data_IF_166805624634
#
_entry.id   IF_166805624634
#
_cell.length_a   1.000
_cell.length_b   1.000
_cell.length_c   1.000
_cell.angle_alpha   90.00
_cell.angle_beta   90.00
_cell.angle_gamma   90.00
#
_symmetry.space_group_name_H-M   'P 1'
#
loop_
_entity.id
_entity.type
_entity.pdbx_description
1 polymer ?
#
# COMPACT_ATOMS: atom_id res chain seq x y z
N UNK A 1 -5.92 -16.13 37.24
CA UNK A 1 -6.70 -16.64 36.23
C UNK A 1 -6.53 -15.88 34.76
N UNK A 2 -5.32 -16.01 33.74
CA UNK A 2 -5.19 -15.64 32.24
C UNK A 2 -6.07 -16.55 32.00
N UNK A 3 -7.15 -15.67 31.02
CA UNK A 3 -8.02 -16.26 30.08
C UNK A 3 -7.35 -16.63 28.69
N UNK A 4 -6.62 -17.30 28.89
CA UNK A 4 -6.25 -17.91 27.17
C UNK A 4 -6.77 -18.53 26.16
N UNK A 5 -7.78 -17.34 25.72
CA UNK A 5 -8.23 -18.13 24.69
C UNK A 5 -7.43 -18.28 23.68
N UNK A 6 -8.52 -19.55 23.52
CA UNK A 6 -7.50 -20.58 22.50
C UNK A 6 -6.84 -19.64 21.39
N UNK A 7 -5.32 -19.38 20.75
CA UNK A 7 -5.08 -18.87 19.69
C UNK A 7 -6.06 -19.28 18.49
N UNK A 8 -6.58 -18.18 17.70
CA UNK A 8 -7.58 -18.23 16.73
C UNK A 8 -6.74 -18.81 15.86
N UNK A 9 -5.60 -18.76 15.54
CA UNK A 9 -5.00 -19.62 14.33
C UNK A 9 -4.53 -21.02 14.53
N UNK A 10 -5.24 -22.27 14.19
CA UNK A 10 -4.86 -23.76 13.94
C UNK A 10 -3.35 -23.82 13.55
N UNK A 11 -2.32 -24.77 13.73
CA UNK A 11 -1.47 -24.86 12.66
C UNK A 11 -1.79 -25.46 11.55
N UNK A 12 -1.12 -25.39 10.46
CA UNK A 12 -1.89 -26.34 9.44
C UNK A 12 -0.96 -27.76 8.93
N UNK A 13 -1.76 -28.48 8.84
CA UNK A 13 -1.12 -30.15 8.49
C UNK A 13 0.21 -30.09 8.39
N UNK A 14 0.57 -29.53 6.91
CA UNK A 14 1.92 -29.28 6.22
C UNK A 14 2.51 -28.16 6.69
N UNK A 15 3.73 -28.45 7.39
CA UNK A 15 4.74 -27.21 7.70
C UNK A 15 6.21 -26.99 6.88
N UNK A 16 5.63 -26.33 6.31
CA UNK A 16 6.82 -25.64 5.61
C UNK A 16 8.04 -24.90 6.39
N UNK A 17 9.50 -25.32 5.63
CA UNK A 17 10.25 -24.60 6.07
C UNK A 17 10.54 -23.19 5.62
N UNK A 18 10.44 -22.14 6.29
CA UNK A 18 11.22 -20.71 5.38
C UNK A 18 12.37 -20.59 4.59
N UNK A 19 12.43 -19.84 3.52
CA UNK A 19 13.90 -20.02 2.48
C UNK A 19 14.25 -18.16 3.16
N UNK A 20 15.42 -18.44 3.36
CA UNK A 20 16.21 -17.19 4.12
C UNK A 20 16.48 -16.45 2.68
N UNK A 21 15.77 -14.93 2.70
CA UNK A 21 15.55 -13.63 2.03
C UNK A 21 14.21 -14.09 0.97
N UNK A 22 13.00 -15.16 1.30
CA UNK A 22 12.12 -15.20 1.14
C UNK A 22 11.41 -14.16 1.41
N UNK A 23 10.76 -13.83 0.27
CA UNK A 23 8.86 -12.89 0.68
C UNK A 23 7.94 -13.10 1.56
N UNK A 24 7.57 -12.59 2.17
CA UNK A 24 6.27 -13.04 3.50
C UNK A 24 5.07 -13.75 2.36
N UNK A 25 4.81 -13.21 0.89
CA UNK A 25 3.90 -13.55 0.28
C UNK A 25 4.20 -14.76 -0.45
N UNK A 26 5.73 -15.05 -1.07
CA UNK A 26 6.06 -16.17 -1.88
C UNK A 26 5.75 -17.34 -0.49
N UNK A 27 6.08 -17.13 0.78
CA UNK A 27 5.83 -17.84 1.90
C UNK A 27 4.74 -18.50 2.11
N UNK A 28 3.97 -18.06 1.77
CA UNK A 28 2.08 -17.80 2.12
C UNK A 28 1.68 -18.81 1.10
N UNK A 29 1.93 -18.55 -0.21
CA UNK A 29 1.73 -19.17 -1.44
C UNK A 29 2.72 -20.07 -1.78
N UNK A 30 3.29 -21.07 -1.57
CA UNK A 30 3.76 -22.39 -0.85
C UNK A 30 3.60 -22.65 0.09
N UNK A 31 3.30 -22.10 1.39
CA UNK A 31 2.27 -22.46 2.34
C UNK A 31 0.92 -23.10 1.91
N UNK A 32 0.35 -22.35 1.07
CA UNK A 32 -1.10 -22.54 0.95
C UNK A 32 -1.14 -23.78 -0.67
N UNK A 33 -0.38 -24.00 -1.33
CA UNK A 33 -0.04 -25.10 -2.04
C UNK A 33 0.27 -26.24 -1.41
N UNK A 34 1.37 -26.34 -0.51
CA UNK A 34 1.98 -27.44 0.35
C UNK A 34 0.56 -27.78 1.16
N UNK A 35 -0.66 -27.16 1.22
CA UNK A 35 -1.77 -27.49 2.05
C UNK A 35 -3.11 -27.58 1.27
N UNK A 36 -2.70 -27.61 0.03
CA UNK A 36 -4.06 -27.30 -0.87
C UNK A 36 -5.13 -26.46 -0.71
N UNK A 37 -4.62 -25.59 -0.44
CA UNK A 37 -5.56 -23.98 -0.15
C UNK A 37 -5.31 -23.49 -1.18
N UNK A 38 -6.26 -22.60 -1.44
CA UNK A 38 -5.99 -21.05 -2.07
C UNK A 38 -5.28 -20.23 -1.62
N UNK A 39 -4.39 -19.73 -2.11
CA UNK A 39 -3.46 -18.44 -1.79
C UNK A 39 -4.55 -17.14 -1.27
N UNK A 40 -5.25 -16.86 -2.00
CA UNK A 40 -6.62 -15.55 -1.49
C UNK A 40 -7.21 -16.23 -0.12
N UNK A 41 -7.46 -17.54 -0.30
CA UNK A 41 -8.47 -18.37 1.00
C UNK A 41 -7.34 -17.75 2.36
N UNK A 42 -5.87 -18.62 2.03
CA UNK A 42 -5.26 -18.29 3.14
C UNK A 42 -4.52 -17.02 3.79
N UNK A 43 -4.16 -16.46 2.83
CA UNK A 43 -3.95 -14.66 3.13
C UNK A 43 -5.30 -13.85 3.77
N UNK A 44 -6.08 -14.17 3.33
CA UNK A 44 -7.82 -13.49 3.95
C UNK A 44 -7.89 -14.27 5.66
N UNK A 45 -7.48 -15.22 5.80
CA UNK A 45 -7.62 -16.35 6.83
C UNK A 45 -6.65 -15.60 8.05
N UNK A 46 -5.20 -15.30 7.19
CA UNK A 46 -4.10 -14.41 8.55
C UNK A 46 -4.32 -13.35 8.58
N UNK A 47 -4.93 -12.67 7.96
CA UNK A 47 -5.70 -10.88 8.02
C UNK A 47 -6.88 -11.08 8.76
N UNK A 48 -8.10 -11.73 9.17
CA UNK A 48 -9.16 -11.74 9.72
C UNK A 48 -9.64 -10.30 9.85
N UNK A 49 -10.66 -10.25 10.32
CA UNK A 49 -11.16 -9.17 10.01
C UNK A 49 -11.06 -8.19 11.15
N UNK A 50 -11.17 -7.01 11.84
CA UNK A 50 -11.76 -6.49 10.37
C UNK A 50 -11.38 -6.14 8.89
N UNK A 51 -9.47 -6.46 8.68
CA UNK A 51 -9.20 -6.33 7.45
C UNK A 51 -8.28 -7.28 6.68
N UNK A 52 -9.75 -8.11 5.56
CA UNK A 52 -9.30 -9.15 5.61
C UNK A 52 -8.55 -9.08 4.00
N UNK A 53 -8.06 -7.69 3.72
CA UNK A 53 -7.37 -7.91 2.55
C UNK A 53 -6.17 -7.19 2.52
N UNK A 54 -5.74 -6.75 4.12
CA UNK A 54 -4.64 -6.64 5.04
C UNK A 54 -3.27 -6.54 4.55
N UNK A 55 -2.33 -6.53 5.68
CA UNK A 55 -1.21 -7.07 5.75
C UNK A 55 -1.10 -7.88 6.56
N UNK A 56 -1.10 -9.55 6.77
CA UNK A 56 -1.33 -10.48 7.48
C UNK A 56 0.15 -9.80 9.03
N UNK A 57 -0.54 -10.33 10.14
CA UNK A 57 0.19 -10.40 11.06
C UNK A 57 1.39 -11.32 11.40
N UNK A 58 2.67 -11.19 11.62
CA UNK A 58 3.83 -12.07 11.41
C UNK A 58 2.89 -13.11 13.18
N UNK A 59 2.83 -12.59 13.62
CA UNK A 59 2.42 -13.68 14.70
C UNK A 59 1.19 -14.75 14.66
N UNK A 60 0.48 -14.51 13.61
CA UNK A 60 -0.41 -15.18 12.71
C UNK A 60 0.04 -16.35 12.06
N UNK A 61 0.89 -15.59 11.10
CA UNK A 61 1.58 -16.25 10.20
C UNK A 61 2.43 -17.30 10.82
N UNK A 62 2.92 -17.15 12.29
CA UNK A 62 3.89 -17.69 13.13
C UNK A 62 2.85 -19.34 13.43
N UNK A 63 1.75 -18.80 14.01
CA UNK A 63 0.98 -19.49 14.73
C UNK A 63 0.40 -20.75 13.64
N UNK A 64 -0.09 -20.23 12.50
CA UNK A 64 -0.90 -21.43 11.04
C UNK A 64 0.81 -22.30 11.13
N UNK A 65 1.97 -21.00 10.20
CA UNK A 65 2.97 -21.84 9.81
C UNK A 65 3.78 -23.29 11.29
N UNK A 66 3.24 -22.76 12.28
CA UNK A 66 3.83 -23.70 13.54
C UNK A 66 5.53 -23.41 13.38
N UNK A 67 5.67 -22.20 13.26
CA UNK A 67 6.78 -21.77 13.49
C UNK A 67 6.92 -20.45 14.47
N UNK A 68 8.68 -20.45 15.09
CA UNK A 68 8.41 -18.87 16.24
C UNK A 68 8.64 -17.89 15.49
N UNK A 69 7.80 -16.69 15.94
CA UNK A 69 7.61 -15.52 14.97
C UNK A 69 9.43 -14.93 14.78
N UNK A 70 10.20 -15.30 15.72
CA UNK A 70 11.27 -15.30 15.13
C UNK A 70 12.44 -15.90 14.29
N UNK A 71 11.73 -17.11 14.46
CA UNK A 71 12.20 -17.69 12.96
C UNK A 71 12.45 -17.17 11.74
N UNK A 72 10.60 -16.51 11.85
CA UNK A 72 10.10 -16.19 10.37
C UNK A 72 10.75 -14.60 10.36
N UNK A 73 11.20 -13.97 11.41
CA UNK A 73 11.51 -12.80 11.16
C UNK A 73 12.61 -12.84 10.70
N UNK A 74 13.74 -13.55 10.82
CA UNK A 74 15.24 -14.20 10.46
C UNK A 74 15.07 -14.58 8.89
N UNK A 75 13.99 -15.54 8.71
CA UNK A 75 14.05 -15.72 7.32
C UNK A 75 13.95 -14.97 6.08
N UNK A 76 12.50 -14.14 6.28
CA UNK A 76 11.40 -13.57 5.50
C UNK A 76 12.10 -12.13 5.66
N UNK A 77 12.41 -11.88 4.16
CA UNK A 77 12.90 -10.52 3.68
C UNK A 77 12.05 -9.56 3.92
N UNK A 78 11.30 -9.25 4.45
CA UNK A 78 10.09 -8.34 4.59
C UNK A 78 9.00 -8.85 6.04
N UNK A 79 9.69 -9.55 6.99
CA UNK A 79 9.02 -9.62 8.21
C UNK A 79 9.13 -8.39 9.16
N UNK A 80 9.57 -7.65 9.11
CA UNK A 80 10.04 -6.38 9.95
C UNK A 80 8.52 -5.54 9.51
N UNK A 81 7.99 -5.55 7.94
CA UNK A 81 6.90 -4.70 7.63
C UNK A 81 5.39 -5.45 8.32
N UNK A 82 6.04 -6.79 8.62
CA UNK A 82 4.45 -7.71 9.30
C UNK A 82 3.95 -7.32 10.12
N UNK A 83 4.97 -6.98 11.15
CA UNK A 83 5.21 -6.56 12.62
C UNK A 83 4.21 -4.93 12.42
N UNK A 84 3.12 -5.19 13.04
CA UNK A 84 2.50 -3.61 13.68
C UNK A 84 3.28 -2.99 14.87
N UNK A 85 4.56 -3.57 15.43
CA UNK A 85 5.20 -2.64 15.97
C UNK A 85 4.95 -1.34 16.24
N UNK A 86 4.34 -0.72 17.22
CA UNK A 86 4.26 0.50 18.00
C UNK A 86 5.06 1.65 17.40
N UNK A 87 5.31 1.83 16.22
CA UNK A 87 5.92 3.06 15.65
C UNK A 87 5.12 4.13 16.18
N UNK A 88 4.98 4.65 17.48
CA UNK A 88 4.17 5.92 17.97
C UNK A 88 3.49 6.65 16.21
N UNK A 89 2.47 6.09 16.13
CA UNK A 89 1.82 6.88 15.33
C UNK A 89 2.22 8.66 14.98
N UNK A 90 2.93 9.11 14.71
CA UNK A 90 3.80 10.55 15.07
C UNK A 90 2.62 11.18 14.55
N UNK A 91 1.98 11.58 15.68
CA UNK A 91 0.78 12.14 15.62
C UNK A 91 0.86 13.47 14.83
N UNK A 92 0.80 13.21 13.27
CA UNK A 92 0.43 14.77 12.58
C UNK A 92 -0.74 15.77 13.41
N UNK A 93 -0.22 17.19 14.15
CA UNK A 93 -1.14 17.83 14.73
C UNK A 93 -2.12 17.91 13.58
N UNK A 94 -3.37 17.88 14.38
CA UNK A 94 -4.54 17.61 13.33
C UNK A 94 -5.53 18.95 12.59
N UNK A 95 -3.97 19.79 12.53
CA UNK A 95 -4.52 21.06 11.83
C UNK A 95 -2.72 21.32 10.72
N UNK A 96 -2.89 21.02 9.88
CA UNK A 96 -1.56 21.42 8.99
C UNK A 96 -1.48 23.25 8.49
N UNK A 97 -0.40 24.04 9.15
CA UNK A 97 -1.16 25.79 9.39
C UNK A 97 -0.56 25.87 7.46
N UNK A 98 0.08 24.97 6.81
CA UNK A 98 0.29 25.24 5.75
C UNK A 98 -0.36 24.70 4.33
N UNK A 99 -1.69 24.02 5.13
CA UNK A 99 -2.84 23.61 4.16
C UNK A 99 -2.51 24.45 3.10
N UNK A 100 -2.44 25.87 3.23
CA UNK A 100 -3.18 26.99 2.41
C UNK A 100 -2.15 27.50 1.39
N UNK A 101 -0.93 27.41 2.09
CA UNK A 101 0.68 27.72 1.84
C UNK A 101 1.56 26.58 1.79
N UNK A 102 1.37 25.93 0.24
CA UNK A 102 2.26 24.60 0.28
C UNK A 102 3.41 25.11 -0.59
N UNK A 103 3.65 25.68 -1.28
CA UNK A 103 4.62 26.89 -1.54
C UNK A 103 5.61 27.64 -0.48
N UNK A 104 5.19 27.91 0.48
CA UNK A 104 5.90 28.04 1.88
C UNK A 104 6.65 27.37 2.24
N UNK A 105 6.12 26.45 2.66
CA UNK A 105 6.75 24.78 3.21
C UNK A 105 7.65 24.34 2.32
N UNK A 106 7.62 24.70 1.09
CA UNK A 106 8.78 23.51 0.11
C UNK A 106 9.68 25.07 0.24
N UNK A 107 9.49 25.98 0.46
CA UNK A 107 10.92 27.10 -0.04
C UNK A 107 11.62 27.01 1.25
N UNK A 108 10.77 26.71 2.53
CA UNK A 108 11.11 26.38 3.75
C UNK A 108 12.48 25.44 4.06
N UNK A 109 11.95 23.90 3.10
CA UNK A 109 12.67 22.90 3.02
C UNK A 109 13.92 22.75 1.99
N UNK A 110 13.89 23.99 0.93
CA UNK A 110 14.64 23.93 0.37
C UNK A 110 15.99 24.85 0.86
N UNK A 111 15.51 25.79 1.84
CA UNK A 111 16.54 26.50 2.40
C UNK A 111 17.29 25.47 3.65
N UNK A 112 16.57 24.66 3.99
CA UNK A 112 16.87 23.52 5.16
C UNK A 112 17.97 23.06 4.37
N UNK A 113 17.97 22.47 3.44
CA UNK A 113 18.55 21.80 2.53
C UNK A 113 19.77 22.34 2.06
N UNK A 114 19.74 23.95 2.54
CA UNK A 114 21.28 24.44 2.24
C UNK A 114 22.10 24.80 3.45
N UNK A 115 21.46 24.19 4.30
CA UNK A 115 22.11 24.20 5.90
C UNK A 115 21.71 25.01 6.60
N UNK A 116 20.92 26.15 6.49
CA UNK A 116 19.83 27.03 7.39
C UNK A 116 19.60 26.47 8.32
N UNK A 117 20.44 26.94 9.52
CA UNK A 117 19.70 26.50 10.91
C UNK A 117 17.66 27.05 11.04
N UNK A 118 17.46 26.26 12.13
CA UNK A 118 16.02 26.38 12.23
C UNK A 118 15.59 27.77 12.76
N UNK A 119 16.13 28.29 14.06
CA UNK A 119 16.25 29.29 14.55
C UNK A 119 16.19 30.88 13.23
N UNK A 120 16.97 30.47 12.22
CA UNK A 120 17.21 31.64 11.49
C UNK A 120 16.29 31.28 10.61
N UNK A 121 15.86 30.53 10.22
CA UNK A 121 14.46 29.96 8.94
C UNK A 121 13.06 30.71 9.81
N UNK A 122 12.91 30.83 11.08
CA UNK A 122 12.25 31.18 11.78
C UNK A 122 12.10 32.54 12.09
N UNK A 123 13.06 33.11 12.38
CA UNK A 123 13.22 34.62 11.95
C UNK A 123 12.52 35.22 10.59
N UNK A 124 13.60 34.59 9.47
CA UNK A 124 13.44 35.13 8.30
C UNK A 124 11.89 34.67 7.73
N UNK A 125 11.21 34.01 7.86
CA UNK A 125 9.84 33.35 8.00
C UNK A 125 8.50 34.23 8.47
N UNK A 126 8.96 34.87 9.88
CA UNK A 126 8.44 34.92 11.07
C UNK A 126 7.57 33.70 11.37
N UNK A 127 7.98 32.74 11.38
CA UNK A 127 6.96 31.49 12.01
C UNK A 127 7.96 30.80 13.62
N UNK A 128 6.93 30.52 13.97
CA UNK A 128 7.16 29.44 15.42
C UNK A 128 8.28 28.69 14.87
N UNK A 129 9.48 28.24 15.72
CA UNK A 129 10.15 26.81 15.63
C UNK A 129 9.02 25.61 15.44
N UNK A 130 8.23 25.54 15.62
CA UNK A 130 7.12 24.23 15.71
C UNK A 130 6.69 24.08 14.34
N UNK A 131 6.58 25.34 13.83
CA UNK A 131 5.68 25.43 12.10
C UNK A 131 6.91 25.43 11.59
N UNK A 132 8.33 25.49 11.58
CA UNK A 132 9.25 25.27 10.69
C UNK A 132 9.53 23.80 10.85
N UNK A 133 9.93 23.21 12.26
CA UNK A 133 9.55 21.84 12.38
C UNK A 133 8.63 20.74 11.52
N UNK A 134 7.64 21.59 11.98
CA UNK A 134 6.32 21.02 10.96
C UNK A 134 6.39 20.80 9.44
N UNK A 135 6.77 22.05 9.10
CA UNK A 135 7.22 22.34 7.75
C UNK A 135 8.80 21.01 7.13
N UNK A 136 9.31 20.69 8.09
CA UNK A 136 10.69 19.97 7.59
C UNK A 136 10.07 18.36 7.59
N UNK A 137 8.90 18.29 8.61
CA UNK A 137 8.08 17.06 8.92
C UNK A 137 7.16 16.37 7.81
N UNK A 138 6.28 17.16 6.63
CA UNK A 138 5.65 16.77 6.62
C UNK A 138 6.22 16.62 5.00
N UNK A 139 7.05 16.91 4.61
CA UNK A 139 8.17 16.37 3.21
C UNK A 139 8.66 14.91 3.94
N UNK A 140 9.05 14.88 5.00
CA UNK A 140 9.72 13.77 5.16
C UNK A 140 8.59 13.10 5.85
N UNK A 141 7.41 13.04 5.96
CA UNK A 141 6.41 11.89 6.15
C UNK A 141 5.94 11.53 4.95
N UNK A 142 5.53 12.30 4.39
CA UNK A 142 4.91 12.35 2.43
C UNK A 142 6.26 11.49 1.73
N UNK A 143 7.18 11.93 1.84
CA UNK A 143 8.06 10.83 1.12
C UNK A 143 8.27 10.02 1.55
N UNK A 144 8.26 9.41 3.11
CA UNK A 144 8.42 8.03 3.57
C UNK A 144 7.23 7.72 3.50
N UNK A 145 5.95 7.96 3.25
CA UNK A 145 4.64 7.20 3.27
C UNK A 145 4.54 7.22 1.87
N UNK A 146 5.39 7.48 1.03
CA UNK A 146 5.37 7.51 -0.52
C UNK A 146 6.60 6.55 -0.92
N UNK A 147 7.65 6.27 -0.11
CA UNK A 147 8.43 5.99 -0.22
C UNK A 147 8.55 3.99 0.18
N UNK A 148 7.53 3.84 0.88
CA UNK A 148 7.17 1.95 0.52
C UNK A 148 5.74 1.73 0.10
N UNK A 149 5.63 2.61 -1.25
CA UNK A 149 4.39 2.66 -1.60
C UNK A 149 4.76 1.34 -2.67
N UNK A 150 5.12 -0.03 -1.83
CA UNK A 150 5.45 -1.49 -2.76
C UNK A 150 4.30 -1.49 -3.93
N UNK A 151 5.04 -1.97 -4.88
CA UNK A 151 4.20 -2.62 -5.80
C UNK A 151 3.66 -1.21 -7.16
N UNK A 152 4.84 -0.42 -7.62
CA UNK A 152 4.41 0.60 -8.87
C UNK A 152 3.18 -1.05 -9.77
N UNK A 153 2.14 -0.83 -9.97
CA UNK A 153 1.29 -1.68 -10.87
C UNK A 153 1.75 -0.68 -12.80
N UNK A 154 3.24 -1.60 -13.18
CA UNK A 154 3.61 -0.76 -14.10
C UNK A 154 3.81 -1.89 -15.39
N UNK A 155 3.65 -1.93 -16.59
CA UNK A 155 4.04 -2.54 -18.02
C UNK A 155 3.06 -3.64 -18.17
N UNK A 156 2.85 -5.09 -17.96
CA UNK A 156 1.99 -6.15 -18.35
C UNK A 156 1.39 -6.37 -16.93
N UNK A 157 1.37 -5.70 -15.15
CA UNK A 157 0.43 -5.56 -14.61
C UNK A 157 -0.42 -4.77 -14.86
N UNK A 158 -0.47 -3.52 -14.79
CA UNK A 158 -1.09 -2.68 -15.28
C UNK A 158 -2.30 -2.95 -16.72
N UNK A 159 -1.54 -3.78 -18.09
CA UNK A 159 -2.23 -4.18 -19.23
C UNK A 159 -3.45 -5.77 -18.64
N UNK A 160 -2.99 -6.20 -17.65
CA UNK A 160 -3.50 -7.22 -16.94
C UNK A 160 -4.56 -7.16 -16.12
N UNK A 161 -4.48 -6.26 -15.54
CA UNK A 161 -5.63 -6.01 -14.69
C UNK A 161 -6.88 -4.71 -15.33
N UNK A 162 -6.05 -3.79 -16.54
CA UNK A 162 -7.02 -2.88 -17.40
C UNK A 162 -7.58 -4.22 -18.85
N UNK A 163 -6.82 -5.17 -18.66
CA UNK A 163 -7.80 -6.38 -19.19
C UNK A 163 -9.31 -7.36 -18.64
N UNK A 164 -8.61 -7.08 -17.23
CA UNK A 164 -9.80 -7.70 -16.30
C UNK A 164 -10.70 -6.72 -16.03
N UNK A 165 -10.64 -5.29 -16.05
CA UNK A 165 -11.45 -4.39 -15.72
C UNK A 165 -12.53 -4.38 -16.87
N UNK A 166 -11.92 -4.34 -17.92
CA UNK A 166 -12.61 -4.54 -19.40
C UNK A 166 -14.02 -6.04 -19.23
N UNK A 167 -13.22 -6.89 -18.71
CA UNK A 167 -14.23 -7.77 -18.73
C UNK A 167 -15.62 -7.83 -17.24
N UNK A 168 -15.20 -6.79 -16.65
CA UNK A 168 -16.20 -6.15 -15.91
C UNK A 168 -15.92 -7.06 -14.42
N UNK A 169 -14.49 -7.26 -14.33
CA UNK A 169 -14.24 -8.23 -12.93
C UNK A 169 -14.36 -6.67 -11.30
N UNK A 170 -14.98 -7.05 -10.37
CA UNK A 170 -14.77 -6.27 -9.37
C UNK A 170 -13.26 -6.51 -8.72
N UNK A 171 -13.18 -5.37 -8.26
CA UNK A 171 -11.45 -5.08 -7.14
C UNK A 171 -11.11 -6.76 -6.42
N UNK A 172 -12.47 -6.97 -5.79
CA UNK A 172 -11.82 -8.17 -4.83
C UNK A 172 -11.68 -8.91 -6.06
N UNK A 173 -12.31 -9.43 -7.03
CA UNK A 173 -12.35 -10.59 -7.90
C UNK A 173 -10.65 -10.81 -8.63
N UNK A 174 -10.43 -9.36 -9.01
CA UNK A 174 -9.25 -8.92 -9.86
C UNK A 174 -7.97 -9.13 -8.37
N UNK A 175 -8.27 -9.21 -7.08
CA UNK A 175 -7.25 -9.33 -6.78
C UNK A 175 -6.89 -10.91 -6.44
N UNK A 176 -8.43 -11.58 -5.92
CA UNK A 176 -8.19 -13.42 -6.15
C UNK A 176 -7.58 -13.90 -7.60
N UNK A 177 -7.77 -13.15 -8.36
CA UNK A 177 -7.62 -14.41 -9.54
C UNK A 177 -5.99 -13.76 -9.71
N UNK A 178 -5.57 -12.28 -9.65
CA UNK A 178 -3.92 -12.16 -8.83
C UNK A 178 -3.53 -12.91 -8.63
N UNK A 179 -3.82 -13.23 -7.18
CA UNK A 179 -3.24 -14.28 -6.19
C UNK A 179 -3.09 -15.48 -6.38
N UNK A 180 -4.53 -16.18 -7.00
CA UNK A 180 -4.47 -17.25 -7.32
C UNK A 180 -3.85 -17.63 -8.90
N UNK A 181 -3.84 -16.97 -9.32
CA UNK A 181 -3.43 -17.45 -10.96
C UNK A 181 -2.18 -16.85 -11.38
N UNK A 182 -1.77 -15.52 -11.01
CA UNK A 182 -0.89 -14.30 -11.77
C UNK A 182 0.29 -14.57 -11.35
N UNK A 183 0.25 -15.02 -9.90
CA UNK A 183 1.68 -15.08 -9.14
C UNK A 183 2.02 -13.53 -9.20
N UNK A 184 1.54 -12.66 -8.64
CA UNK A 184 1.88 -11.00 -8.51
C UNK A 184 1.40 -10.59 -7.27
N UNK A 185 2.17 -10.14 -6.50
CA UNK A 185 2.32 -9.38 -5.27
C UNK A 185 1.58 -8.25 -5.45
N UNK A 186 0.47 -7.86 -5.03
CA UNK A 186 -0.15 -6.65 -4.80
C UNK A 186 -1.15 -6.38 -3.88
N UNK A 187 -1.19 -5.89 -3.17
CA UNK A 187 -1.96 -5.05 -2.18
C UNK A 187 -3.19 -4.53 -2.37
N UNK A 188 -4.31 -5.33 -2.10
CA UNK A 188 -5.86 -4.57 -2.22
C UNK A 188 -5.83 -3.28 -2.49
N UNK A 189 -5.45 -2.97 -1.57
CA UNK A 189 -5.15 -0.68 -1.80
C UNK A 189 -4.79 -0.46 -3.00
N UNK A 190 -3.65 -0.92 -3.51
CA UNK A 190 -2.64 -0.92 -4.82
C UNK A 190 -3.81 -0.92 -5.68
N UNK A 191 -4.81 -2.00 -5.84
CA UNK A 191 -5.44 -2.30 -6.99
C UNK A 191 -6.78 -1.21 -7.02
N UNK A 192 -7.29 -0.79 -5.88
CA UNK A 192 -8.33 -0.09 -5.27
C UNK A 192 -7.90 1.41 -5.78
N UNK A 193 -6.67 1.81 -5.53
CA UNK A 193 -6.10 2.96 -5.74
C UNK A 193 -5.80 3.01 -7.14
N UNK A 194 -5.50 1.95 -7.93
CA UNK A 194 -5.60 1.63 -9.71
C UNK A 194 -6.31 1.81 -10.27
N UNK A 195 -7.57 1.54 -10.03
CA UNK A 195 -9.14 1.57 -10.30
C UNK A 195 -9.62 2.77 -10.56
N UNK A 196 -9.51 3.38 -9.34
CA UNK A 196 -9.82 4.62 -8.80
C UNK A 196 -8.74 5.81 -10.13
N UNK A 197 -8.18 5.26 -9.96
CA UNK A 197 -7.34 6.15 -10.77
C UNK A 197 -7.46 5.94 -12.12
N UNK A 198 -7.87 4.84 -13.31
CA UNK A 198 -7.84 4.54 -14.35
C UNK A 198 -9.36 5.37 -14.62
N UNK A 199 -10.25 5.21 -13.74
CA UNK A 199 -11.85 5.47 -14.06
C UNK A 199 -11.70 6.67 -14.56
N UNK A 200 -10.96 7.73 -13.26
CA UNK A 200 -10.89 9.38 -13.16
C UNK A 200 -10.35 9.87 -14.59
N UNK A 201 -9.15 8.77 -15.11
CA UNK A 201 -8.28 9.08 -16.51
C UNK A 201 -9.61 9.36 -17.27
N UNK A 202 -10.13 8.11 -17.75
CA UNK A 202 -11.01 7.92 -18.78
C UNK A 202 -11.91 8.82 -18.53
N UNK A 203 -12.65 9.18 -17.70
CA UNK A 203 -13.74 10.42 -17.42
C UNK A 203 -12.91 11.88 -17.73
N UNK A 204 -11.88 11.70 -17.34
CA UNK A 204 -11.24 12.89 -17.72
C UNK A 204 -11.12 12.87 -19.50
N UNK A 205 -10.99 12.18 -20.11
CA UNK A 205 -10.56 11.92 -21.43
C UNK A 205 -11.47 11.89 -22.08
N UNK A 206 -12.84 11.52 -21.82
CA UNK A 206 -14.35 11.86 -22.60
C UNK A 206 -14.69 12.75 -22.24
N UNK A 207 -14.11 14.36 -21.31
CA UNK A 207 -14.52 15.52 -21.34
C UNK A 207 -13.56 16.06 -22.41
N UNK A 208 -12.78 16.26 -22.43
CA UNK A 208 -11.63 16.52 -23.47
C UNK A 208 -11.67 16.25 -24.70
N UNK A 209 -12.89 15.47 -25.31
CA UNK A 209 -13.02 15.54 -26.46
C UNK A 209 -14.16 15.82 -27.27
N UNK A 210 -14.66 17.07 -27.37
CA UNK A 210 -16.10 17.40 -27.57
C UNK A 210 -15.86 18.10 -29.26
N UNK A 211 -14.88 18.16 -30.30
CA UNK A 211 -15.00 18.44 -31.55
C UNK A 211 -14.62 17.65 -32.75
N UNK A 212 -14.87 16.39 -32.17
CA UNK A 212 -14.80 15.17 -33.46
C UNK A 212 -16.43 14.39 -34.00
N UNK A 213 -17.34 15.43 -33.91
CA UNK A 213 -18.91 15.53 -33.97
C UNK A 213 -19.74 16.68 -34.89
N UNK A 214 -18.96 17.48 -35.43
CA UNK A 214 -19.97 17.99 -36.72
C UNK A 214 -19.70 18.18 -37.98
N UNK A 215 -19.57 17.02 -38.77
CA UNK A 215 -19.14 16.70 -40.00
C UNK A 215 -21.18 16.45 -40.84
N UNK A 216 -21.66 17.01 -40.54
CA UNK A 216 -23.06 17.40 -41.53
C UNK A 216 -23.09 17.73 -42.93
N UNK A 217 -23.50 16.72 -43.98
CA UNK A 217 -23.58 16.56 -45.56
C UNK A 217 -24.55 18.01 -45.86
N UNK A 218 -23.27 18.85 -46.43
CA UNK A 218 -24.20 19.85 -47.51
C UNK A 218 -25.15 19.23 -48.65
N UNK A 219 -26.68 19.34 -48.64
CA UNK A 219 -27.14 19.09 -49.49
C UNK A 219 -27.08 20.47 -50.26
N UNK A 220 -27.15 19.94 -51.60
CA UNK A 220 -27.24 21.36 -53.07
C UNK A 220 -27.85 20.72 -54.02
N UNK A 221 -28.40 21.45 -54.85
CA UNK A 221 -29.54 21.79 -54.51
C UNK A 221 -30.67 21.88 -55.55
#
# INVERSE_FOLDING_TARGET
>A
MNSELPPRFAPLPVRLRPCLGESTNSYIRRLARANHLQPSFLHCYLCGPPQWFGRPLLEHLATTAGHSPEALERALADAHSLGGTNRPRRRLPSRNPFARRQDLANRIVQEALKGTQIRTLAKRHNLRCSDIRFALEIPRLTATESGQLGDLITGGLADLIESMISRGLNGRQIWTDLMDHHDYLVTYHSIRHYIRYTRLRTASARVGNPEAQTGAPAASP
#
